data_IF_543568895346
#
_entry.id   IF_543568895346
#
_cell.length_a   1.000
_cell.length_b   1.000
_cell.length_c   1.000
_cell.angle_alpha   90.00
_cell.angle_beta   90.00
_cell.angle_gamma   90.00
#
_symmetry.space_group_name_H-M   'P 1'
#
loop_
_entity.id
_entity.type
_entity.pdbx_description
1 polymer ?
#
# COMPACT_ATOMS: atom_id res chain seq x y z
N UNK A 1 -44.10 42.93 -29.43
CA UNK A 1 -43.04 44.28 -28.88
C UNK A 1 -42.07 43.31 -28.28
N UNK A 2 -40.66 43.00 -28.98
CA UNK A 2 -40.13 41.54 -28.41
C UNK A 2 -39.11 42.19 -27.66
N UNK A 3 -38.86 41.90 -26.25
CA UNK A 3 -37.98 42.23 -25.29
C UNK A 3 -36.49 41.34 -25.77
N UNK A 4 -35.78 41.70 -26.38
CA UNK A 4 -34.95 41.37 -26.31
C UNK A 4 -33.76 41.18 -25.44
N UNK A 5 -33.87 40.89 -23.96
CA UNK A 5 -32.84 40.64 -23.28
C UNK A 5 -31.53 40.78 -23.45
N UNK A 6 -30.10 42.07 -23.98
CA UNK A 6 -28.94 42.38 -23.68
C UNK A 6 -28.84 41.67 -22.42
N UNK A 7 -28.53 40.24 -22.69
CA UNK A 7 -26.96 39.75 -21.33
C UNK A 7 -26.12 40.31 -22.19
N UNK A 8 -25.37 41.07 -21.27
CA UNK A 8 -23.75 41.53 -22.14
C UNK A 8 -22.77 40.21 -21.70
N UNK A 9 -22.88 39.95 -22.73
CA UNK A 9 -22.01 39.15 -22.70
C UNK A 9 -20.38 39.57 -21.87
N UNK A 10 -20.15 38.67 -20.49
CA UNK A 10 -19.34 38.94 -19.87
C UNK A 10 -18.02 38.74 -20.04
N UNK A 11 -17.63 37.88 -21.19
CA UNK A 11 -16.68 37.00 -21.44
C UNK A 11 -16.05 37.81 -23.21
N UNK A 12 -14.73 37.98 -23.43
CA UNK A 12 -14.72 37.77 -24.81
C UNK A 12 -14.20 36.39 -25.01
N UNK A 13 -14.09 35.82 -26.72
CA UNK A 13 -14.49 34.36 -26.67
C UNK A 13 -13.22 33.97 -26.63
N UNK A 14 -11.57 34.50 -26.71
CA UNK A 14 -10.60 34.08 -26.48
C UNK A 14 -10.23 33.87 -24.60
N UNK A 15 -11.20 34.70 -23.73
CA UNK A 15 -10.91 34.52 -22.09
C UNK A 15 -11.96 33.13 -21.88
N UNK A 16 -13.05 32.75 -22.80
CA UNK A 16 -13.67 31.39 -22.67
C UNK A 16 -12.87 30.26 -22.83
N UNK A 17 -12.33 30.23 -24.16
CA UNK A 17 -11.29 29.30 -24.53
C UNK A 17 -10.21 28.66 -23.44
N UNK A 18 -9.55 29.88 -22.87
CA UNK A 18 -8.29 29.64 -22.08
C UNK A 18 -9.33 29.06 -20.38
N UNK A 19 -10.39 29.61 -20.07
CA UNK A 19 -11.27 28.95 -18.96
C UNK A 19 -11.64 27.92 -19.38
N UNK A 20 -12.21 27.46 -20.31
CA UNK A 20 -12.57 25.93 -20.73
C UNK A 20 -11.03 25.16 -20.51
N UNK A 21 -10.39 25.52 -21.29
CA UNK A 21 -8.78 24.65 -21.12
C UNK A 21 -8.01 24.66 -19.82
N UNK A 22 -8.37 25.47 -18.78
CA UNK A 22 -8.35 25.69 -17.22
C UNK A 22 -9.40 24.47 -16.54
N UNK A 23 -10.46 24.45 -16.98
CA UNK A 23 -11.52 23.40 -16.32
C UNK A 23 -11.32 21.98 -16.41
N UNK A 24 -11.03 22.01 -17.79
CA UNK A 24 -10.45 20.73 -18.66
C UNK A 24 -9.52 20.03 -17.91
N UNK A 25 -8.04 20.77 -17.67
CA UNK A 25 -6.71 20.29 -16.78
C UNK A 25 -7.20 19.86 -15.44
N UNK A 26 -8.18 21.09 -14.46
CA UNK A 26 -8.71 20.93 -13.32
C UNK A 26 -9.38 19.49 -12.96
N UNK A 27 -10.48 18.77 -14.14
CA UNK A 27 -11.04 17.97 -13.98
C UNK A 27 -9.87 16.09 -14.58
N UNK A 28 -9.32 16.66 -15.64
CA UNK A 28 -8.33 15.79 -16.22
C UNK A 28 -7.43 15.26 -14.92
N UNK A 29 -7.00 15.91 -13.76
CA UNK A 29 -5.94 16.19 -12.62
C UNK A 29 -6.63 15.82 -11.41
N UNK A 30 -8.20 15.74 -11.51
CA UNK A 30 -9.14 15.14 -10.37
C UNK A 30 -9.91 14.24 -10.88
N UNK A 31 -9.77 13.98 -12.15
CA UNK A 31 -9.80 12.40 -12.82
C UNK A 31 -8.73 11.65 -12.13
N UNK A 32 -7.75 12.00 -12.62
CA UNK A 32 -6.30 10.98 -12.31
C UNK A 32 -5.98 10.70 -10.62
N UNK A 33 -6.25 12.02 -10.04
CA UNK A 33 -6.47 12.03 -8.61
C UNK A 33 -7.19 11.00 -7.99
N UNK A 34 -8.26 11.02 -8.65
CA UNK A 34 -9.68 9.91 -8.02
C UNK A 34 -9.34 8.54 -8.92
N UNK A 35 -8.52 8.23 -9.75
CA UNK A 35 -8.22 6.70 -10.59
C UNK A 35 -7.32 6.27 -9.78
N UNK A 36 -5.90 7.18 -9.55
CA UNK A 36 -5.11 6.95 -8.54
C UNK A 36 -5.54 6.58 -7.24
N UNK A 37 -6.28 7.57 -6.76
CA UNK A 37 -6.33 7.33 -5.36
C UNK A 37 -7.65 6.45 -4.65
N UNK A 38 -8.30 5.83 -6.14
CA UNK A 38 -9.27 4.36 -5.59
C UNK A 38 -8.29 2.96 -5.32
N UNK A 39 -7.12 3.03 -5.61
CA UNK A 39 -6.38 1.95 -4.97
C UNK A 39 -5.79 2.30 -3.53
N UNK A 40 -6.69 3.09 -3.26
CA UNK A 40 -5.96 3.28 -1.90
C UNK A 40 -7.48 3.29 -0.57
N UNK A 41 -8.71 3.42 -1.22
CA UNK A 41 -9.46 3.30 -0.12
C UNK A 41 -9.18 1.96 0.42
N UNK A 42 -8.49 2.09 1.74
CA UNK A 42 -8.59 1.25 2.72
C UNK A 42 -9.69 1.17 3.35
N UNK A 43 -10.30 0.29 3.00
CA UNK A 43 -11.52 -0.32 4.03
C UNK A 43 -11.20 0.22 6.02
N UNK A 44 -12.14 0.98 5.96
CA UNK A 44 -11.79 1.11 7.40
C UNK A 44 -12.43 -0.33 8.32
N UNK A 45 -11.36 -0.89 8.69
CA UNK A 45 -11.87 -2.33 9.49
C UNK A 45 -12.21 -1.00 10.93
N UNK A 46 -13.19 -1.63 11.73
CA UNK A 46 -13.22 -1.42 12.93
C UNK A 46 -11.99 -1.72 14.09
N UNK A 47 -11.17 -0.67 14.28
CA UNK A 47 -9.94 -0.80 15.14
C UNK A 47 -10.37 -1.46 16.67
N UNK A 48 -10.54 -2.67 16.47
CA UNK A 48 -10.91 -3.96 17.36
C UNK A 48 -9.98 -3.18 18.80
N UNK A 49 -9.56 -2.73 19.81
CA UNK A 49 -8.59 -2.04 20.49
C UNK A 49 -8.20 -3.84 20.78
N UNK A 50 -7.10 -3.94 20.48
CA UNK A 50 -6.33 -4.86 20.72
C UNK A 50 -5.68 -4.83 21.99
N UNK A 51 -6.30 -6.30 22.81
CA UNK A 51 -5.17 -6.37 23.67
C UNK A 51 -3.90 -6.83 23.12
N UNK A 52 -3.45 -6.35 22.54
CA UNK A 52 -2.25 -6.84 22.23
C UNK A 52 -0.62 -6.47 23.03
N UNK A 53 -1.04 -6.60 24.50
CA UNK A 53 0.05 -6.54 25.40
C UNK A 53 0.65 -7.73 26.39
N UNK A 54 -0.23 -8.98 26.19
CA UNK A 54 -0.54 -9.95 26.91
C UNK A 54 0.25 -11.60 25.89
N UNK A 55 0.46 -11.30 24.42
CA UNK A 55 0.82 -12.43 23.86
C UNK A 55 1.59 -11.56 22.72
N UNK A 56 2.35 -11.60 22.50
CA UNK A 56 2.93 -11.09 21.02
C UNK A 56 3.13 -12.27 20.47
N UNK A 57 1.68 -12.09 19.12
CA UNK A 57 1.59 -12.78 18.53
C UNK A 57 2.26 -12.68 17.23
N UNK A 58 3.58 -13.29 17.20
CA UNK A 58 4.36 -13.10 16.12
C UNK A 58 3.97 -13.70 14.39
N UNK A 59 4.07 -13.03 13.57
CA UNK A 59 3.15 -13.19 12.36
C UNK A 59 4.48 -13.95 11.80
N UNK A 60 4.38 -14.97 11.05
CA UNK A 60 5.00 -15.56 9.78
C UNK A 60 4.92 -14.63 8.41
N UNK A 61 6.04 -14.31 8.03
CA UNK A 61 5.77 -13.52 6.69
C UNK A 61 5.40 -14.16 5.32
N UNK A 62 5.77 -15.74 6.03
CA UNK A 62 5.07 -16.73 4.72
C UNK A 62 3.71 -16.70 4.50
N UNK A 63 3.34 -17.13 5.69
CA UNK A 63 1.77 -17.14 5.82
C UNK A 63 0.53 -16.20 6.23
N UNK A 64 1.55 -14.81 6.51
CA UNK A 64 0.83 -14.01 7.32
C UNK A 64 -0.56 -12.78 6.23
N UNK A 65 -1.47 -13.05 5.61
CA UNK A 65 -2.28 -11.73 4.77
C UNK A 65 -1.50 -10.10 5.00
N UNK A 66 -1.94 -9.46 3.90
CA UNK A 66 -1.43 -8.44 3.56
C UNK A 66 -1.90 -7.45 5.05
N UNK A 67 -3.31 -7.56 5.42
CA UNK A 67 -3.84 -6.66 6.41
C UNK A 67 -2.97 -6.83 8.01
N UNK A 68 -2.72 -8.09 7.95
CA UNK A 68 -2.15 -8.35 9.21
C UNK A 68 -0.61 -8.25 8.92
N UNK A 69 0.03 -7.78 7.97
CA UNK A 69 1.31 -7.52 8.12
C UNK A 69 1.43 -6.10 8.05
N UNK A 70 0.05 -5.26 7.17
CA UNK A 70 0.28 -3.97 7.23
C UNK A 70 0.32 -2.92 8.56
N UNK A 71 -0.40 -4.13 9.80
CA UNK A 71 -0.36 -3.49 11.15
C UNK A 71 1.75 -3.02 11.57
N UNK A 72 2.19 -4.29 11.25
CA UNK A 72 4.26 -3.95 11.62
C UNK A 72 3.87 -2.87 11.65
N UNK A 73 5.06 -2.00 12.78
CA UNK A 73 5.97 -0.31 12.43
C UNK A 73 6.62 -0.53 11.41
N UNK A 74 6.56 0.71 10.52
CA UNK A 74 7.03 0.84 9.48
C UNK A 74 6.74 0.08 8.12
N UNK A 75 5.75 -0.82 8.27
CA UNK A 75 5.49 -1.50 7.10
C UNK A 75 4.20 -1.11 5.73
N UNK A 76 3.24 -1.26 6.93
CA UNK A 76 2.04 -0.53 6.14
C UNK A 76 1.33 -1.14 4.91
N UNK A 77 0.14 -0.49 4.37
CA UNK A 77 -0.53 -1.27 3.61
C UNK A 77 0.41 -1.62 1.83
N UNK A 78 1.56 -0.56 1.97
CA UNK A 78 2.50 -1.13 0.28
C UNK A 78 3.25 -1.50 0.42
N UNK A 79 3.74 -2.02 1.29
CA UNK A 79 4.88 -2.61 1.61
C UNK A 79 4.54 -4.46 2.22
N UNK A 80 3.32 -4.45 2.88
CA UNK A 80 2.68 -5.37 3.14
C UNK A 80 2.05 -6.14 2.00
N UNK A 81 1.60 -5.55 1.05
CA UNK A 81 1.14 -6.53 -0.87
C UNK A 81 2.47 -6.74 -1.24
N UNK A 82 3.68 -5.73 -1.20
CA UNK A 82 4.84 -5.93 -1.75
C UNK A 82 5.47 -7.07 -1.10
N UNK A 83 5.37 -7.31 -0.12
CA UNK A 83 5.76 -8.49 1.01
C UNK A 83 5.01 -10.37 0.23
N UNK A 84 3.33 -9.45 0.47
CA UNK A 84 2.48 -10.54 -0.26
C UNK A 84 2.63 -11.54 -1.57
N UNK A 85 3.37 -10.02 -2.89
CA UNK A 85 3.42 -10.66 -3.81
C UNK A 85 4.87 -11.31 -4.54
N UNK A 86 5.56 -10.74 -3.43
CA UNK A 86 6.59 -11.24 -3.81
C UNK A 86 6.93 -12.74 -2.93
N UNK A 87 6.66 -13.13 -1.77
CA UNK A 87 5.86 -14.58 -1.51
C UNK A 87 5.97 -15.39 -2.77
N UNK A 88 4.27 -14.60 -3.00
CA UNK A 88 3.49 -15.76 -4.27
C UNK A 88 4.26 -16.01 -5.45
N UNK A 89 5.16 -14.64 -5.86
CA UNK A 89 6.06 -15.39 -7.26
C UNK A 89 7.03 -16.02 -7.16
N UNK A 90 7.53 -16.23 -5.50
CA UNK A 90 8.39 -16.79 -5.50
C UNK A 90 7.91 -18.34 -5.42
N UNK A 91 7.04 -18.29 -4.35
CA UNK A 91 6.11 -19.66 -4.40
C UNK A 91 5.97 -20.50 -6.03
N UNK A 92 5.78 -19.70 -6.67
CA UNK A 92 5.34 -20.17 -7.82
C UNK A 92 6.45 -20.60 -8.69
N UNK A 93 7.46 -19.92 -8.67
CA UNK A 93 8.84 -20.18 -9.86
C UNK A 93 9.60 -21.09 -8.67
N UNK A 94 9.36 -21.36 -7.36
CA UNK A 94 9.91 -22.04 -6.75
C UNK A 94 9.33 -22.95 -5.72
N UNK A 95 8.69 -24.11 -6.28
CA UNK A 95 7.54 -24.89 -5.54
C UNK A 95 8.07 -25.83 -4.37
N UNK A 96 7.52 -25.84 -3.13
CA UNK A 96 7.86 -26.29 -2.39
C UNK A 96 9.02 -25.78 -1.39
N UNK A 97 9.25 -24.13 -2.15
CA UNK A 97 10.57 -23.13 -1.06
C UNK A 97 9.85 -22.32 -0.75
N UNK A 98 10.32 -21.95 0.92
CA UNK A 98 9.41 -20.94 1.51
C UNK A 98 10.59 -19.46 0.93
N UNK A 99 9.63 -18.31 0.65
CA UNK A 99 10.02 -17.21 0.16
C UNK A 99 11.32 -16.45 1.58
N UNK A 100 10.72 -16.28 2.49
CA UNK A 100 11.48 -15.89 3.66
C UNK A 100 12.05 -16.84 4.15
N UNK A 101 12.90 -17.39 4.65
CA UNK A 101 14.05 -18.32 5.10
C UNK A 101 14.55 -17.57 6.78
N UNK A 102 14.99 -16.07 6.25
CA UNK A 102 15.52 -15.07 7.64
C UNK A 102 14.86 -13.77 7.40
N UNK A 103 14.86 -13.01 8.53
CA UNK A 103 14.76 -11.78 8.64
C UNK A 103 15.44 -10.82 7.06
N UNK A 104 16.51 -11.25 7.04
CA UNK A 104 17.30 -11.00 5.85
C UNK A 104 16.79 -10.33 4.55
N UNK A 105 16.01 -11.80 4.75
CA UNK A 105 15.01 -11.98 3.14
C UNK A 105 13.91 -10.75 2.96
N UNK A 106 13.41 -10.23 3.87
CA UNK A 106 12.56 -9.01 3.82
C UNK A 106 13.22 -8.21 2.94
N UNK A 107 14.33 -7.90 2.94
CA UNK A 107 15.67 -6.93 2.74
C UNK A 107 15.82 -6.54 0.99
N UNK A 108 14.67 -7.72 0.48
CA UNK A 108 14.38 -8.03 -1.38
C UNK A 108 13.64 -6.92 -1.65
N UNK A 109 12.14 -7.03 -0.86
CA UNK A 109 11.36 -5.97 -0.86
C UNK A 109 11.99 -4.22 -0.45
N UNK A 110 11.50 -3.58 -1.70
CA UNK A 110 11.99 -2.44 -2.08
C UNK A 110 11.16 -1.30 -0.52
N UNK A 111 11.76 -0.67 -0.08
CA UNK A 111 11.81 0.14 0.94
C UNK A 111 12.07 -0.93 2.55
N UNK A 112 12.40 -1.96 2.62
CA UNK A 112 12.69 -2.74 3.79
C UNK A 112 14.02 -2.56 3.69
N UNK A 113 14.56 -1.74 4.66
CA UNK A 113 15.89 -1.32 4.62
C UNK A 113 16.37 -2.22 6.55
N UNK A 114 17.53 -2.26 6.91
CA UNK A 114 18.33 -2.76 8.12
C UNK A 114 17.21 -2.24 9.65
N UNK A 115 17.12 -0.80 8.90
CA UNK A 115 16.29 0.08 10.23
C UNK A 115 14.64 -0.25 10.42
N UNK A 116 14.05 -1.18 9.11
CA UNK A 116 12.63 -1.29 9.50
C UNK A 116 12.79 -3.15 10.24
N UNK A 117 13.85 -3.44 9.55
CA UNK A 117 13.96 -4.86 9.92
C UNK A 117 14.44 -4.43 11.69
N UNK A 118 15.03 -3.69 12.22
CA UNK A 118 15.24 -3.83 13.38
C UNK A 118 14.27 -3.75 14.75
N UNK A 119 12.83 -2.85 13.67
CA UNK A 119 11.13 -2.34 14.66
C UNK A 119 10.71 -3.69 14.28
N UNK A 120 10.43 -3.98 13.33
CA UNK A 120 9.42 -5.41 13.01
C UNK A 120 10.21 -6.70 13.73
N UNK A 121 11.33 -7.23 13.71
CA UNK A 121 12.38 -8.18 14.47
C UNK A 121 11.26 -8.76 15.54
N UNK A 122 10.87 -8.22 16.48
CA UNK A 122 10.28 -8.79 17.98
C UNK A 122 9.29 -9.33 17.36
N UNK A 123 8.32 -9.11 15.74
CA UNK A 123 6.52 -9.31 16.14
C UNK A 123 6.28 -10.17 14.84
N UNK A 124 8.32 -10.92 14.63
CA UNK A 124 8.07 -11.92 13.49
C UNK A 124 8.73 -13.27 13.73
N UNK A 125 7.98 -14.31 13.37
CA UNK A 125 8.31 -15.48 13.67
C UNK A 125 8.63 -15.83 12.55
N UNK A 126 9.72 -16.50 11.75
CA UNK A 126 10.14 -17.13 11.11
C UNK A 126 10.45 -18.66 11.22
N UNK A 127 10.46 -20.28 10.35
CA UNK A 127 10.37 -21.09 10.34
C UNK A 127 12.15 -21.64 11.06
N UNK A 128 12.50 -21.34 12.25
CA UNK A 128 13.57 -22.26 12.65
C UNK A 128 14.64 -23.29 11.87
N UNK A 129 15.16 -22.99 10.73
CA UNK A 129 16.39 -24.50 10.63
C UNK A 129 16.80 -24.05 12.22
N UNK A 130 16.85 -25.46 12.67
CA UNK A 130 17.33 -25.42 13.89
C UNK A 130 18.65 -25.83 13.20
N UNK A 131 19.62 -25.28 13.67
CA UNK A 131 20.91 -25.72 13.53
C UNK A 131 20.94 -27.41 13.76
N UNK A 132 21.07 -28.26 12.88
CA UNK A 132 21.12 -29.62 13.13
C UNK A 132 22.50 -29.58 13.31
N UNK A 133 22.90 -30.12 14.87
CA UNK A 133 24.15 -30.09 15.59
C UNK A 133 24.41 -31.80 14.90
N UNK A 134 25.26 -31.51 14.15
CA UNK A 134 25.88 -33.02 13.67
C UNK A 134 26.74 -32.90 14.49
N UNK A 135 26.51 -34.46 15.76
CA UNK A 135 27.55 -34.82 16.53
C UNK A 135 27.84 -35.44 15.58
#
# INVERSE_FOLDING_TARGET
MSLRENVPELWTSPQRRVIIGIVIALCFFGFVKLFFNRAYVSNPQPVVPSHANDLADKFDPNTADAATLAVLPLIGDKRAADIVAYRDRYTTEHPGEIAFKRIEDLMKIRGIGSATLDQIRPYLLFPTTAPTTQR
#
